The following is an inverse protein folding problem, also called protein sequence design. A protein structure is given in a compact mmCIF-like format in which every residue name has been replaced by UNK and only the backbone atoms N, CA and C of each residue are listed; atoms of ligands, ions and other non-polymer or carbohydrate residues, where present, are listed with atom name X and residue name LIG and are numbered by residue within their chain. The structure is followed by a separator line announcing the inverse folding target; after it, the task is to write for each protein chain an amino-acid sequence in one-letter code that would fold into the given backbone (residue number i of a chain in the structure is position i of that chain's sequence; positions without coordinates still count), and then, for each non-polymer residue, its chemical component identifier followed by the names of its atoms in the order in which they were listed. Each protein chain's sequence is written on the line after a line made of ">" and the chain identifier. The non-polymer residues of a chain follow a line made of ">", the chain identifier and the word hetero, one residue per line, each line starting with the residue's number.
data_IF_567766509947
#
_entry.id   IF_567766509947
#
_cell.length_a   1.000
_cell.length_b   1.000
_cell.length_c   1.000
_cell.angle_alpha   90.00
_cell.angle_beta   90.00
_cell.angle_gamma   90.00
#
_symmetry.space_group_name_H-M   'P 1'
#
loop_
_entity.id
_entity.type
_entity.pdbx_description
1 polymer ?
#
# COMPACT_ATOMS: atom_id res chain seq x y z
N UNK A 1 18.05 -3.91 16.90
CA UNK A 1 17.20 -5.06 18.13
C UNK A 1 17.64 -4.03 19.40
N UNK A 2 16.72 -3.35 19.80
CA UNK A 2 16.22 -2.58 20.94
C UNK A 2 14.78 -3.59 21.84
N UNK A 3 14.69 -4.67 21.96
CA UNK A 3 13.72 -4.44 22.76
C UNK A 3 13.40 -3.76 23.92
N UNK A 4 12.44 -2.85 23.62
CA UNK A 4 12.15 -2.26 25.05
C UNK A 4 11.56 -2.97 26.40
N UNK A 5 12.31 -3.00 27.42
CA UNK A 5 12.31 -4.32 28.62
C UNK A 5 11.12 -3.19 28.84
N UNK A 6 9.75 -4.41 29.12
CA UNK A 6 8.42 -3.89 29.99
C UNK A 6 8.71 -4.50 31.10
N UNK A 7 9.47 -3.67 32.18
CA UNK A 7 9.80 -3.96 33.28
C UNK A 7 8.24 -3.27 34.03
N UNK A 8 7.40 -4.17 34.50
CA UNK A 8 6.85 -3.78 35.25
C UNK A 8 6.90 -2.77 36.16
N UNK A 9 6.42 -1.57 36.07
CA UNK A 9 6.66 -0.36 36.91
C UNK A 9 5.53 -0.52 38.05
N UNK A 10 5.98 -1.18 39.14
CA UNK A 10 5.19 -0.63 40.69
C UNK A 10 4.56 0.68 40.52
N UNK A 11 3.44 0.89 40.11
CA UNK A 11 2.87 2.18 40.37
C UNK A 11 2.03 2.94 42.21
N UNK A 12 3.37 2.55 42.72
CA UNK A 12 3.24 3.07 43.88
C UNK A 12 3.51 4.30 44.47
N UNK A 13 4.32 5.02 43.71
CA UNK A 13 4.89 6.51 44.16
C UNK A 13 5.32 7.59 42.95
N UNK A 14 5.52 7.03 41.74
CA UNK A 14 5.64 8.17 40.68
C UNK A 14 5.26 9.64 40.27
N UNK A 15 5.87 10.19 41.09
CA UNK A 15 5.48 11.62 40.96
C UNK A 15 5.32 11.87 39.64
N UNK A 16 3.98 13.34 39.29
CA UNK A 16 3.18 13.81 38.37
C UNK A 16 4.05 14.03 37.03
N UNK A 17 5.17 14.82 37.64
CA UNK A 17 6.18 14.70 36.76
C UNK A 17 6.66 13.85 35.82
N UNK A 18 7.53 12.31 36.47
CA UNK A 18 7.60 11.61 36.22
C UNK A 18 7.07 11.00 35.10
N UNK A 19 5.35 10.86 35.37
CA UNK A 19 4.48 10.68 34.24
C UNK A 19 4.58 11.01 32.97
N UNK A 20 4.50 12.64 33.17
CA UNK A 20 4.61 13.49 32.35
C UNK A 20 5.34 13.57 31.05
N UNK A 21 6.76 13.08 31.53
CA UNK A 21 7.99 13.47 30.96
C UNK A 21 7.92 12.07 30.02
N UNK A 22 7.41 10.63 30.48
CA UNK A 22 7.52 9.52 30.41
C UNK A 22 6.16 9.49 29.13
N UNK A 23 5.34 10.22 29.25
CA UNK A 23 4.21 10.62 28.04
C UNK A 23 4.60 11.62 27.03
N UNK A 24 5.62 12.53 27.44
CA UNK A 24 6.00 13.35 26.26
C UNK A 24 7.22 12.43 25.57
N UNK A 25 7.92 11.96 26.30
CA UNK A 25 9.10 10.76 25.45
C UNK A 25 8.37 9.75 24.71
N UNK A 26 7.17 9.23 24.85
CA UNK A 26 6.60 8.32 23.94
C UNK A 26 5.65 9.26 22.89
N UNK A 27 5.43 10.35 23.21
CA UNK A 27 4.81 11.13 22.32
C UNK A 27 5.18 11.42 20.98
N UNK A 28 6.93 12.30 21.69
CA UNK A 28 8.18 12.48 20.87
C UNK A 28 8.30 11.38 19.75
N UNK A 29 8.45 10.52 20.34
CA UNK A 29 9.20 8.75 19.50
C UNK A 29 7.58 8.91 18.54
N UNK A 30 6.37 8.52 19.01
CA UNK A 30 5.30 8.13 18.20
C UNK A 30 5.25 9.48 16.62
N UNK A 31 5.91 11.04 16.97
CA UNK A 31 5.64 11.56 16.23
C UNK A 31 6.77 11.55 14.91
N UNK A 32 7.67 10.91 16.06
CA UNK A 32 8.54 11.12 15.29
C UNK A 32 8.79 9.66 14.23
N UNK A 33 8.44 8.54 14.48
CA UNK A 33 7.86 7.89 14.00
C UNK A 33 6.74 7.74 12.70
N UNK A 34 5.85 8.25 12.88
CA UNK A 34 4.78 8.69 12.15
C UNK A 34 5.37 9.47 10.54
N UNK A 35 6.47 10.63 11.40
CA UNK A 35 6.82 11.54 10.65
C UNK A 35 7.69 11.03 9.25
N UNK A 36 8.66 9.80 9.93
CA UNK A 36 9.53 9.14 8.94
C UNK A 36 8.79 8.23 8.17
N UNK A 37 7.48 7.48 8.96
CA UNK A 37 6.46 6.74 7.71
C UNK A 37 6.23 7.37 6.68
N UNK A 38 5.64 8.92 7.02
CA UNK A 38 5.01 9.92 5.79
C UNK A 38 6.11 10.20 4.68
N UNK A 39 7.32 10.57 4.94
CA UNK A 39 8.42 10.87 3.89
C UNK A 39 8.93 9.34 3.28
N UNK A 40 8.78 8.14 4.18
CA UNK A 40 9.40 6.99 3.36
C UNK A 40 8.10 6.11 2.16
N UNK A 41 6.60 6.40 2.65
CA UNK A 41 5.95 6.48 1.83
C UNK A 41 5.54 7.09 0.52
N UNK A 42 6.03 8.67 0.58
CA UNK A 42 6.18 9.61 -0.55
C UNK A 42 7.37 8.89 -1.18
N UNK A 43 8.58 8.74 -1.13
CA UNK A 43 9.44 8.41 -1.69
C UNK A 43 9.36 7.22 -2.40
N UNK A 44 8.21 5.96 -2.14
CA UNK A 44 7.95 5.04 -2.59
C UNK A 44 6.99 5.46 -3.56
N UNK A 45 6.22 6.04 -3.26
CA UNK A 45 5.05 6.86 -4.29
C UNK A 45 5.91 7.37 -5.34
N UNK A 46 6.62 8.20 -5.00
CA UNK A 46 7.63 9.14 -6.13
C UNK A 46 7.82 8.44 -7.55
N UNK A 47 8.52 7.22 -6.70
CA UNK A 47 9.13 5.74 -7.47
C UNK A 47 7.95 5.85 -8.77
N UNK A 48 7.52 5.12 -7.98
CA UNK A 48 5.83 4.87 -8.56
C UNK A 48 5.17 5.43 -9.79
N UNK A 49 4.60 6.99 -9.32
CA UNK A 49 4.77 8.35 -9.86
C UNK A 49 5.13 8.04 -11.08
N UNK A 50 6.90 8.52 -10.78
CA UNK A 50 7.62 8.28 -12.26
C UNK A 50 7.70 7.62 -13.46
N UNK A 51 7.19 6.02 -12.93
CA UNK A 51 6.97 4.93 -13.47
C UNK A 51 5.54 5.16 -14.31
N UNK A 52 4.18 5.68 -13.88
CA UNK A 52 3.52 5.55 -14.88
C UNK A 52 3.55 7.11 -15.58
N UNK A 53 4.01 8.23 -15.47
CA UNK A 53 4.17 9.11 -15.74
C UNK A 53 5.26 8.77 -17.28
N UNK A 54 6.28 7.82 -17.11
CA UNK A 54 7.29 7.00 -17.87
C UNK A 54 6.40 6.67 -19.08
N UNK A 55 5.84 5.99 -18.45
CA UNK A 55 4.56 4.81 -19.55
C UNK A 55 3.62 5.29 -20.02
N UNK A 56 2.94 6.48 -19.70
CA UNK A 56 1.90 7.22 -20.19
C UNK A 56 2.56 8.28 -21.54
N UNK A 57 4.05 8.30 -21.18
CA UNK A 57 4.55 9.11 -22.05
C UNK A 57 4.79 8.02 -23.73
N UNK A 58 4.58 6.97 -23.40
CA UNK A 58 4.91 5.73 -24.64
C UNK A 58 3.41 5.51 -25.20
N UNK A 59 2.34 5.39 -24.52
CA UNK A 59 1.42 5.28 -25.17
C UNK A 59 0.03 5.70 -24.10
N UNK A 60 0.62 6.41 -24.19
CA UNK A 60 -1.30 7.46 -23.30
C UNK A 60 -1.63 6.53 -21.91
N UNK A 61 -2.90 7.02 -21.63
CA UNK A 61 -4.21 6.17 -20.92
C UNK A 61 -4.55 4.83 -21.47
N UNK A 62 -3.47 4.12 -22.42
CA UNK A 62 -4.16 3.02 -23.02
C UNK A 62 -5.01 1.71 -21.96
N UNK A 63 -4.99 1.86 -20.71
CA UNK A 63 -5.59 1.08 -19.76
C UNK A 63 -6.77 1.58 -19.77
N UNK A 64 -7.40 3.02 -20.02
CA UNK A 64 -8.55 3.63 -19.90
C UNK A 64 -9.69 2.14 -20.57
N UNK A 65 -9.25 1.35 -21.15
CA UNK A 65 -10.15 0.49 -22.25
C UNK A 65 -10.51 -0.70 -21.32
N UNK A 66 -9.53 -0.89 -20.51
CA UNK A 66 -9.29 -2.20 -19.53
C UNK A 66 -10.50 -2.16 -18.81
N UNK A 67 -11.14 -3.45 -18.61
CA UNK A 67 -12.50 -3.45 -17.15
C UNK A 67 -11.47 -4.09 -16.52
N UNK A 68 -12.33 -3.50 -15.31
CA UNK A 68 -12.08 -3.70 -13.45
C UNK A 68 -11.41 -4.83 -13.26
N UNK A 69 -12.01 -6.07 -13.67
CA UNK A 69 -11.54 -7.07 -13.46
C UNK A 69 -10.54 -7.64 -14.17
N UNK A 70 -10.21 -7.21 -15.52
CA UNK A 70 -8.59 -7.24 -16.19
C UNK A 70 -7.50 -6.47 -15.39
N UNK A 71 -7.74 -5.46 -14.67
CA UNK A 71 -6.97 -4.58 -13.63
C UNK A 71 -6.36 -5.73 -12.35
N UNK A 72 -7.74 -6.16 -11.81
CA UNK A 72 -7.69 -7.13 -10.58
C UNK A 72 -6.78 -8.26 -11.42
N UNK A 73 -6.77 -8.77 -12.06
CA UNK A 73 -5.99 -10.01 -12.90
C UNK A 73 -4.50 -9.62 -13.18
N UNK A 74 -4.22 -8.38 -13.59
CA UNK A 74 -2.68 -7.98 -13.28
C UNK A 74 -2.38 -7.52 -12.32
N UNK A 75 -2.87 -7.34 -11.37
CA UNK A 75 -2.06 -6.84 -10.08
C UNK A 75 -2.46 -8.82 -9.15
N UNK A 76 -3.57 -9.80 -9.30
CA UNK A 76 -3.37 -10.76 -8.83
C UNK A 76 -1.79 -11.77 -9.44
N UNK A 77 -1.81 -11.61 -11.17
CA UNK A 77 -0.38 -12.24 -11.46
C UNK A 77 1.08 -11.20 -11.04
N UNK A 78 1.25 -10.51 -10.41
CA UNK A 78 1.89 -9.90 -9.57
C UNK A 78 1.95 -10.05 -8.57
N UNK A 79 1.57 -10.25 -8.01
CA UNK A 79 1.50 -10.65 -6.52
C UNK A 79 1.57 -12.11 -6.33
N UNK A 80 0.99 -13.27 -7.28
CA UNK A 80 1.96 -14.70 -7.52
C UNK A 80 2.93 -14.64 -7.96
N UNK A 81 3.69 -13.88 -8.51
CA UNK A 81 5.13 -13.92 -8.83
C UNK A 81 5.55 -13.48 -7.65
N UNK A 82 5.35 -12.59 -6.99
CA UNK A 82 6.41 -12.15 -5.35
C UNK A 82 6.12 -13.63 -4.75
N UNK A 83 4.91 -14.34 -4.50
CA UNK A 83 4.96 -15.30 -4.07
C UNK A 83 5.67 -16.31 -4.36
N UNK A 84 5.84 -16.47 -5.35
CA UNK A 84 6.95 -17.79 -6.06
C UNK A 84 8.01 -17.47 -5.53
N UNK A 85 8.58 -16.17 -6.06
CA UNK A 85 10.09 -15.74 -5.81
C UNK A 85 10.23 -16.02 -4.43
N UNK A 86 9.68 -15.40 -3.26
CA UNK A 86 9.59 -15.73 -1.89
C UNK A 86 10.03 -17.06 -1.12
N UNK A 87 9.19 -17.83 -2.30
CA UNK A 87 9.39 -19.47 -2.15
C UNK A 87 10.37 -20.50 -2.87
N UNK A 88 11.19 -19.70 -3.87
CA UNK A 88 12.01 -20.57 -4.49
C UNK A 88 13.64 -19.53 -4.96
N UNK A 89 14.41 -20.47 -4.74
CA UNK A 89 15.54 -19.05 -4.72
C UNK A 89 15.96 -19.42 -6.23
N UNK A 90 15.20 -19.95 -7.16
CA UNK A 90 15.22 -20.06 -8.95
C UNK A 90 14.45 -18.89 -9.38
N UNK A 91 15.48 -17.94 -10.01
CA UNK A 91 15.30 -16.95 -10.52
C UNK A 91 15.33 -16.91 -11.78
N UNK A 92 14.01 -17.12 -12.88
CA UNK A 92 14.70 -17.06 -14.55
C UNK A 92 14.49 -15.49 -15.34
N UNK A 93 13.65 -14.75 -14.36
CA UNK A 93 13.76 -13.51 -15.14
C UNK A 93 14.56 -12.72 -14.04
N UNK A 94 14.61 -11.45 -14.77
CA UNK A 94 15.59 -10.65 -13.84
C UNK A 94 14.92 -8.97 -13.19
N UNK A 95 13.57 -9.69 -13.43
CA UNK A 95 13.00 -8.06 -12.73
C UNK A 95 12.46 -8.73 -11.00
N UNK A 96 12.85 -8.03 -10.00
CA UNK A 96 12.85 -8.27 -8.82
C UNK A 96 11.49 -8.65 -7.90
N UNK A 97 11.28 -8.60 -6.72
CA UNK A 97 10.10 -8.23 -6.21
C UNK A 97 9.77 -7.14 -5.69
N UNK A 98 10.77 -5.88 -5.57
CA UNK A 98 10.29 -4.58 -6.23
C UNK A 98 9.62 -3.74 -7.08
N UNK A 99 9.96 -4.40 -8.20
CA UNK A 99 9.21 -4.17 -9.15
C UNK A 99 8.42 -4.52 -9.31
N UNK A 100 7.96 -5.69 -9.35
CA UNK A 100 5.95 -6.51 -8.97
C UNK A 100 5.32 -5.47 -8.05
N UNK A 101 5.87 -5.26 -6.62
CA UNK A 101 5.28 -4.15 -5.76
C UNK A 101 4.62 -2.81 -6.59
N UNK A 102 5.66 -2.29 -7.02
CA UNK A 102 5.53 -1.14 -7.93
C UNK A 102 4.69 -1.13 -9.11
N UNK A 103 4.35 -2.19 -9.83
CA UNK A 103 3.13 -2.91 -10.57
C UNK A 103 1.90 -2.86 -9.84
N UNK A 104 1.53 -3.80 -8.53
CA UNK A 104 0.73 -3.77 -7.61
C UNK A 104 -0.02 -2.41 -7.42
N UNK A 105 0.97 -1.59 -7.00
CA UNK A 105 0.76 -0.07 -6.76
C UNK A 105 0.24 0.89 -7.65
N UNK A 106 0.82 0.61 -9.05
CA UNK A 106 -0.07 1.49 -10.12
C UNK A 106 -1.28 0.67 -10.98
N UNK A 107 -1.06 -0.94 -10.95
CA UNK A 107 -2.48 -1.24 -10.95
C UNK A 107 -4.04 -0.95 -10.43
N UNK A 108 -3.38 -0.35 -9.07
CA UNK A 108 -4.46 -0.62 -7.77
C UNK A 108 -4.90 0.70 -8.13
N UNK A 109 -4.25 1.78 -8.12
CA UNK A 109 -4.75 3.55 -8.42
C UNK A 109 -5.12 3.78 -9.54
N UNK A 110 -5.00 2.89 -11.35
CA UNK A 110 -5.74 2.57 -12.37
C UNK A 110 -7.08 1.76 -11.82
N UNK A 111 -7.41 0.94 -11.17
CA UNK A 111 -8.35 0.46 -10.90
C UNK A 111 -9.50 1.30 -9.54
N UNK A 112 -8.87 1.90 -9.07
CA UNK A 112 -9.63 2.84 -8.11
C UNK A 112 -9.83 4.52 -9.16
N UNK A 113 -9.29 4.69 -10.15
CA UNK A 113 -9.74 5.65 -11.19
C UNK A 113 -10.24 5.31 -11.86
N UNK A 114 -10.56 3.95 -12.26
CA UNK A 114 -11.76 3.06 -13.06
C UNK A 114 -13.18 2.88 -12.57
N UNK A 115 -13.07 2.63 -11.16
CA UNK A 115 -14.05 2.60 -10.16
C UNK A 115 -14.69 3.86 -10.27
N UNK A 116 -13.95 5.13 -9.94
CA UNK A 116 -14.58 6.47 -10.18
C UNK A 116 -14.85 6.95 -11.52
N UNK A 117 -14.46 6.30 -12.94
CA UNK A 117 -14.49 7.07 -13.88
C UNK A 117 -15.26 5.84 -14.84
N UNK A 118 -15.23 4.92 -14.69
CA UNK A 118 -16.12 3.38 -15.66
C UNK A 118 -14.92 3.43 -16.43
N UNK A 119 -15.15 2.37 -17.48
CA UNK A 119 -14.39 1.81 -18.42
C UNK A 119 -14.64 2.79 -20.09
N UNK A 120 -13.50 3.22 -20.39
CA UNK A 120 -13.81 4.25 -21.95
C UNK A 120 -13.59 2.98 -22.89
N UNK A 121 -14.08 3.10 -24.22
CA UNK A 121 -14.43 2.67 -24.99
C UNK A 121 -12.94 2.91 -26.44
N UNK A 122 -12.44 4.25 -25.60
CA UNK A 122 -11.01 4.60 -26.42
C UNK A 122 -9.99 5.25 -24.93
N UNK A 123 -8.73 5.30 -25.10
CA UNK A 123 -8.14 6.37 -24.13
C UNK A 123 -9.10 7.83 -24.34
N UNK A 124 -9.22 8.04 -23.08
CA UNK A 124 -10.35 9.45 -22.73
C UNK A 124 -9.85 10.21 -21.69
N UNK A 125 -8.75 10.14 -21.02
CA UNK A 125 -7.91 11.20 -20.74
C UNK A 125 -6.51 11.48 -20.74
N UNK A 126 -6.66 12.80 -21.20
CA UNK A 126 -5.13 13.65 -20.86
C UNK A 126 -4.16 13.38 -19.88
N UNK A 127 -3.06 13.41 -20.52
CA UNK A 127 -1.69 13.11 -19.15
C UNK A 127 -2.25 14.08 -18.01
N UNK A 128 -2.51 15.48 -17.89
CA UNK A 128 -2.77 16.17 -16.45
C UNK A 128 -3.48 15.37 -15.91
N UNK A 129 -5.29 15.16 -16.65
CA UNK A 129 -6.05 14.39 -15.83
C UNK A 129 -6.31 13.50 -15.00
N UNK A 130 -5.36 12.23 -15.94
CA UNK A 130 -4.59 10.87 -15.39
C UNK A 130 -3.55 11.00 -14.07
N UNK A 131 -2.77 12.08 -14.06
CA UNK A 131 -1.93 12.71 -12.84
C UNK A 131 -2.65 13.33 -11.93
N UNK A 132 -3.46 14.09 -11.89
CA UNK A 132 -4.19 14.44 -11.33
C UNK A 132 -5.27 13.29 -10.25
N UNK A 133 -5.73 12.59 -10.99
CA UNK A 133 -6.49 11.74 -10.12
C UNK A 133 -5.58 10.47 -9.82
N UNK A 134 -4.33 9.99 -10.81
CA UNK A 134 -3.35 9.27 -9.67
C UNK A 134 -3.11 10.18 -8.26
N UNK A 135 -2.91 11.67 -8.12
CA UNK A 135 -2.57 12.04 -7.07
C UNK A 135 -3.63 12.37 -5.85
N UNK A 136 -4.76 12.69 -6.75
CA UNK A 136 -5.63 12.43 -5.62
C UNK A 136 -6.03 11.01 -4.85
N UNK A 137 -5.97 9.85 -5.62
CA UNK A 137 -6.56 8.82 -5.38
C UNK A 137 -5.21 8.24 -4.22
N UNK A 138 -4.03 8.49 -4.59
CA UNK A 138 -3.07 8.18 -3.60
C UNK A 138 -3.02 8.76 -2.39
N UNK A 139 -3.13 10.40 -2.66
CA UNK A 139 -3.30 11.51 -1.29
C UNK A 139 -4.34 11.22 -0.52
N UNK A 140 -5.40 10.38 -0.87
CA UNK A 140 -6.66 9.65 0.16
C UNK A 140 -6.27 8.01 0.58
N UNK A 141 -5.87 7.24 -0.28
CA UNK A 141 -5.00 6.02 0.45
C UNK A 141 -4.24 6.41 1.16
N UNK A 142 -3.14 7.63 1.18
CA UNK A 142 -1.95 7.72 2.31
C UNK A 142 -2.26 8.22 3.55
N UNK A 143 -3.54 9.11 3.52
CA UNK A 143 -4.93 9.56 4.36
C UNK A 143 -4.96 8.33 5.64
N UNK A 144 -5.64 7.44 4.52
CA UNK A 144 -6.38 5.81 5.49
C UNK A 144 -5.31 4.95 6.23
N UNK A 145 -4.21 5.25 5.25
CA UNK A 145 -2.88 4.68 6.09
C UNK A 145 -2.51 5.44 7.27
N UNK A 146 -2.76 6.90 7.31
CA UNK A 146 -1.88 7.54 8.37
C UNK A 146 -3.51 7.44 9.49
N UNK A 147 -4.50 7.18 9.20
CA UNK A 147 -5.69 7.41 9.93
C UNK A 147 -5.27 5.45 10.73
N UNK A 148 -5.21 4.94 10.24
CA UNK A 148 -5.44 3.13 10.74
C UNK A 148 -3.82 3.03 11.60
N UNK A 149 -2.60 3.90 11.01
CA UNK A 149 -1.46 3.83 11.70
C UNK A 149 -1.29 4.43 13.45
N UNK A 150 -2.02 6.03 13.48
CA UNK A 150 -2.63 6.57 14.71
C UNK A 150 -3.46 5.15 15.59
N UNK A 151 -4.37 4.55 14.73
CA UNK A 151 -5.26 4.03 16.23
C UNK A 151 -4.48 2.31 16.21
N UNK A 152 -3.47 1.74 15.76
CA UNK A 152 -3.00 0.34 15.97
C UNK A 152 -1.52 0.42 16.26
N UNK A 153 -0.58 2.14 16.08
CA UNK A 153 0.50 2.18 15.88
C UNK A 153 1.22 1.55 14.59
N UNK A 154 2.32 1.55 14.39
CA UNK A 154 3.17 0.87 13.27
C UNK A 154 3.32 -0.27 13.42
N UNK A 155 2.28 -1.36 13.59
CA UNK A 155 2.26 -2.88 13.90
C UNK A 155 3.02 -3.50 12.24
N UNK A 156 2.66 -2.75 11.07
CA UNK A 156 3.19 -3.56 10.22
C UNK A 156 4.75 -3.31 9.96
N UNK A 157 5.24 -2.96 10.87
CA UNK A 157 6.92 -2.89 10.92
C UNK A 157 7.15 -3.71 11.53
N UNK A 158 6.18 -4.61 12.28
CA UNK A 158 6.87 -5.86 12.67
C UNK A 158 6.24 -7.37 11.83
N UNK A 159 5.62 -6.96 10.76
CA UNK A 159 5.08 -7.88 9.53
C UNK A 159 6.19 -8.57 8.45
N UNK A 160 6.47 -9.82 8.04
CA UNK A 160 7.27 -10.04 7.57
C UNK A 160 6.90 -9.61 6.00
N UNK A 161 7.85 -9.21 5.19
CA UNK A 161 6.67 -8.92 3.47
C UNK A 161 6.34 -10.27 2.81
N UNK A 162 6.62 -11.30 3.50
CA UNK A 162 6.13 -12.61 3.05
C UNK A 162 4.43 -12.63 3.66
N UNK A 163 4.03 -11.90 4.74
CA UNK A 163 3.00 -11.82 5.20
C UNK A 163 2.31 -10.87 4.55
N UNK A 164 2.69 -10.00 3.96
CA UNK A 164 2.02 -8.68 3.46
C UNK A 164 1.89 -9.17 2.04
N UNK A 165 2.31 -9.64 1.61
CA UNK A 165 2.05 -10.35 0.01
C UNK A 165 0.79 -11.29 -0.32
N UNK A 166 0.64 -11.97 1.26
CA UNK A 166 -0.38 -13.03 1.48
C UNK A 166 -2.01 -12.14 1.71
N UNK A 167 -1.62 -11.16 2.49
CA UNK A 167 -2.74 -10.01 2.74
C UNK A 167 -3.05 -9.86 1.22
N UNK A 168 -2.04 -9.02 0.37
CA UNK A 168 -2.95 -8.37 -0.65
C UNK A 168 -3.45 -9.30 -1.76
N UNK A 169 -3.07 -11.07 -1.71
CA UNK A 169 -3.60 -12.25 -1.98
C UNK A 169 -5.05 -12.43 -1.83
N UNK A 170 -5.39 -12.49 -0.37
CA UNK A 170 -6.30 -12.22 0.32
C UNK A 170 -6.99 -11.22 0.05
N UNK A 171 -6.72 -9.76 0.11
CA UNK A 171 -7.49 -8.93 -0.73
C UNK A 171 -8.04 -8.77 -1.61
N UNK A 172 -7.19 -9.53 -3.11
CA UNK A 172 -7.32 -9.77 -4.60
C UNK A 172 -8.65 -10.96 -4.47
N UNK A 173 -8.47 -11.98 -3.69
CA UNK A 173 -9.40 -12.69 -3.95
C UNK A 173 -11.09 -12.40 -3.24
N UNK A 174 -10.57 -11.30 -2.19
CA UNK A 174 -12.64 -10.52 -2.25
C UNK A 174 -12.26 -10.04 -2.94
N UNK A 175 -11.65 -8.83 -3.72
CA UNK A 175 -12.35 -8.18 -5.05
C UNK A 175 -12.73 -9.22 -6.13
N UNK A 176 -12.18 -10.46 -6.25
CA UNK A 176 -12.78 -11.54 -7.40
C UNK A 176 -14.50 -11.70 -6.97
N UNK A 177 -14.52 -12.13 -5.79
CA UNK A 177 -15.55 -12.25 -5.10
C UNK A 177 -16.28 -11.32 -5.22
N UNK A 178 -16.34 -10.05 -4.71
CA UNK A 178 -17.35 -9.13 -4.63
C UNK A 178 -17.54 -8.91 -6.66
N UNK A 179 -16.38 -8.76 -7.60
CA UNK A 179 -16.79 -8.86 -8.97
C UNK A 179 -18.25 -9.43 -9.29
N UNK A 180 -17.43 -10.83 -8.90
CA UNK A 180 -18.52 -12.22 -9.59
C UNK A 180 -20.05 -12.11 -8.74
N UNK A 181 -20.20 -11.08 -7.90
CA UNK A 181 -21.17 -10.86 -7.27
C UNK A 181 -21.49 -9.51 -7.70
N UNK A 182 -21.70 -8.74 -8.78
CA UNK A 182 -22.01 -8.03 -9.27
C UNK A 182 -21.76 -6.81 -8.32
N UNK A 183 -21.06 -6.91 -7.58
CA UNK A 183 -20.54 -5.57 -6.88
C UNK A 183 -21.28 -5.69 -5.35
N UNK A 184 -22.02 -6.58 -4.88
CA UNK A 184 -23.03 -7.16 -3.85
C UNK A 184 -22.24 -7.43 -2.53
N UNK A 185 -22.11 -6.54 -1.62
CA UNK A 185 -21.54 -6.56 -0.25
C UNK A 185 -22.69 -6.84 0.84
N UNK A 186 -22.50 -7.95 2.03
CA UNK A 186 -23.64 -7.95 2.94
C UNK A 186 -22.91 -6.69 4.54
N UNK A 187 -21.64 -6.92 4.71
CA UNK A 187 -21.15 -6.46 5.08
C UNK A 187 -19.78 -5.90 5.13
N UNK A 188 -19.14 -6.10 4.30
CA UNK A 188 -17.93 -6.25 3.62
C UNK A 188 -17.64 -4.78 3.28
N UNK A 189 -16.47 -3.96 3.32
CA UNK A 189 -15.97 -2.94 2.69
C UNK A 189 -16.23 -3.02 1.32
N UNK A 190 -16.20 -2.08 0.44
CA UNK A 190 -16.03 -2.08 -1.08
C UNK A 190 -14.75 -2.42 -1.95
N UNK A 191 -14.82 -2.60 -2.93
CA UNK A 191 -13.94 -3.06 -3.71
C UNK A 191 -12.66 -2.09 -3.81
N UNK A 192 -13.09 -0.49 -3.73
CA UNK A 192 -12.04 0.50 -3.60
C UNK A 192 -11.34 0.36 -1.93
N UNK A 193 -12.31 0.30 -0.95
CA UNK A 193 -11.42 0.17 0.46
C UNK A 193 -10.13 -1.06 -0.03
N UNK A 194 -10.48 -2.34 -0.52
CA UNK A 194 -9.88 -3.55 -1.05
C UNK A 194 -8.15 -3.25 -1.90
N UNK A 195 -8.30 -2.36 -2.94
CA UNK A 195 -7.35 -1.35 -3.63
C UNK A 195 -6.42 -0.73 -2.88
N UNK A 196 -7.07 0.05 -2.26
CA UNK A 196 -6.67 1.04 -1.17
C UNK A 196 -5.45 0.19 -0.21
N UNK A 197 -6.09 -0.83 0.09
CA UNK A 197 -5.32 -1.69 0.99
C UNK A 197 -4.54 -2.41 0.65
N UNK A 198 -4.31 -2.79 -1.03
CA UNK A 198 -3.28 -3.83 -1.66
C UNK A 198 -2.24 -2.42 -2.00
N UNK A 199 -2.80 -1.15 -2.25
CA UNK A 199 -1.08 0.22 -2.14
C UNK A 199 -0.97 -0.12 -1.22
N UNK A 200 -1.05 -0.04 0.06
CA UNK A 200 -0.71 0.42 1.49
C UNK A 200 0.22 -0.74 2.06
N UNK A 201 -0.18 -2.30 1.91
CA UNK A 201 0.68 -3.37 2.01
C UNK A 201 1.84 -3.48 0.56
N UNK A 202 1.95 -2.95 -0.30
CA UNK A 202 2.65 -3.00 -1.14
C UNK A 202 3.90 -1.51 -0.96
N UNK A 203 3.31 -1.08 -0.33
CA UNK A 203 4.04 0.54 0.26
C UNK A 203 4.99 0.15 1.78
N UNK A 204 4.53 -0.43 2.77
CA UNK A 204 4.82 -1.28 3.58
C UNK A 204 6.31 -2.66 3.36
N UNK A 205 5.69 -3.19 2.52
CA UNK A 205 6.55 -4.28 1.61
C UNK A 205 7.98 -3.27 1.45
N UNK A 206 7.29 -2.24 0.40
CA UNK A 206 8.63 -1.58 -0.48
C UNK A 206 9.79 -0.69 0.94
N UNK A 207 9.33 -0.19 2.13
CA UNK A 207 9.60 0.06 3.32
C UNK A 207 10.73 -1.09 3.67
N UNK A 208 10.19 -2.25 4.03
CA UNK A 208 11.00 -3.00 4.20
C UNK A 208 12.11 -3.53 3.35
N UNK A 209 12.04 -3.16 2.20
CA UNK A 209 13.65 -3.21 1.15
C UNK A 209 14.45 -2.19 1.71
N UNK A 210 13.88 -0.96 1.80
CA UNK A 210 14.52 0.03 1.97
C UNK A 210 15.42 0.11 2.87
N UNK A 211 14.63 -0.22 4.10
CA UNK A 211 15.10 -0.24 5.48
C UNK A 211 16.34 -1.73 5.39
N UNK A 212 16.13 -2.81 5.26
CA UNK A 212 17.20 -3.83 5.07
C UNK A 212 18.28 -3.29 4.02
N UNK A 213 18.42 -2.03 3.45
CA UNK A 213 19.39 -1.44 2.46
C UNK A 213 20.38 -0.92 2.48
N UNK A 214 19.61 -0.41 4.08
CA UNK A 214 20.41 0.80 4.91
C UNK A 214 21.22 0.25 5.67
#
# INVERSE_FOLDING_TARGET
>A
RQFINMRWWNFGSANNFDYLKYLTEIYANYSYFMQNTSEQYDDIIGRCRSLFLNKMQDYGCAWRILRLPSLTDQIFIKAQRIRKLQESDVRKVDEDEKSEFIGIINYSVMALIQLEKGIADQPDLGAQDAIDLYDKNIAATKQLMMDKNHDYGEAWRDMRISSLTDLILQKLLRVKQIEDNQGKTLVSEGIDANYQDMINYSVFAMIHFQEAEN
#
